data_IF_309496974036
#
_entry.id   IF_309496974036
#
_cell.length_a   1.000
_cell.length_b   1.000
_cell.length_c   1.000
_cell.angle_alpha   90.00
_cell.angle_beta   90.00
_cell.angle_gamma   90.00
#
_symmetry.space_group_name_H-M   'P 1'
#
loop_
_entity.id
_entity.type
_entity.pdbx_description
1 polymer ?
#
# COMPACT_ATOMS: atom_id res chain seq x y z
N UNK A 1 -4.05 19.67 -7.41
CA UNK A 1 -4.38 20.27 -5.75
C UNK A 1 -4.41 19.12 -5.29
N UNK A 2 -3.63 18.73 -4.59
CA UNK A 2 -3.72 17.15 -4.00
C UNK A 2 -5.11 17.47 -2.85
N UNK A 3 -5.92 16.61 -2.88
CA UNK A 3 -7.15 16.47 -1.48
C UNK A 3 -6.50 15.80 -0.68
N UNK A 4 -6.69 16.38 0.69
CA UNK A 4 -6.42 15.36 2.06
C UNK A 4 -7.06 13.94 2.53
N UNK A 5 -6.67 13.45 2.93
CA UNK A 5 -7.26 12.03 3.39
C UNK A 5 -8.75 12.20 3.40
N UNK A 6 -9.33 12.94 4.14
CA UNK A 6 -10.63 13.08 5.00
C UNK A 6 -11.61 13.40 3.25
N UNK A 7 -10.84 14.73 2.46
CA UNK A 7 -11.66 14.64 0.96
C UNK A 7 -11.39 14.25 0.35
N UNK A 8 -10.26 13.28 0.24
CA UNK A 8 -10.32 11.93 -0.67
C UNK A 8 -11.39 10.86 -0.39
N UNK A 9 -11.56 10.37 0.90
CA UNK A 9 -12.26 9.50 1.11
C UNK A 9 -14.74 9.83 1.00
N UNK A 10 -14.35 10.77 1.23
CA UNK A 10 -15.66 11.91 1.41
C UNK A 10 -16.16 11.99 -0.31
N UNK A 11 -14.93 11.96 -1.45
CA UNK A 11 -15.23 12.14 -2.61
C UNK A 11 -14.91 11.01 -3.79
N UNK A 12 -14.37 9.75 -2.71
CA UNK A 12 -13.88 8.40 -3.57
C UNK A 12 -14.90 8.19 -4.53
N UNK A 13 -13.92 7.45 -6.08
CA UNK A 13 -14.76 7.80 -6.76
C UNK A 13 -14.73 5.83 -6.65
N UNK A 14 -15.94 4.55 -7.16
CA UNK A 14 -15.63 3.67 -7.28
C UNK A 14 -14.40 3.19 -7.75
N UNK A 15 -14.03 1.84 -7.26
CA UNK A 15 -12.42 1.30 -7.53
C UNK A 15 -12.57 0.87 -8.96
N UNK A 16 -11.55 0.27 -9.23
CA UNK A 16 -11.45 -0.18 -11.07
C UNK A 16 -11.78 -1.31 -11.14
N UNK A 17 -12.39 -1.43 -12.63
CA UNK A 17 -13.19 -2.81 -12.75
C UNK A 17 -12.44 -3.80 -13.12
N UNK A 18 -10.68 -3.86 -13.74
CA UNK A 18 -9.81 -4.55 -14.16
C UNK A 18 -8.53 -4.45 -13.41
N UNK A 19 -8.14 -5.41 -12.82
CA UNK A 19 -6.62 -5.88 -12.13
C UNK A 19 -5.97 -4.92 -13.45
N UNK A 20 -4.58 -4.26 -13.05
CA UNK A 20 -3.75 -3.49 -13.82
C UNK A 20 -2.68 -4.60 -13.38
N UNK A 21 -1.74 -4.78 -13.98
CA UNK A 21 -0.47 -5.19 -14.00
C UNK A 21 0.70 -4.86 -13.00
N UNK A 22 0.35 -3.69 -12.75
CA UNK A 22 1.30 -2.93 -12.04
C UNK A 22 0.54 -1.96 -11.07
N UNK A 23 1.35 -2.03 -9.66
CA UNK A 23 0.57 -1.16 -8.70
C UNK A 23 1.91 -0.71 -8.31
N UNK A 24 1.42 0.89 -7.84
CA UNK A 24 2.39 1.95 -7.13
C UNK A 24 2.00 2.14 -5.85
N UNK A 25 2.86 2.40 -5.16
CA UNK A 25 2.96 1.96 -3.85
C UNK A 25 4.05 3.28 -2.96
N UNK A 26 3.54 4.25 -2.46
CA UNK A 26 4.55 5.51 -1.80
C UNK A 26 5.49 4.85 -0.56
N UNK A 27 6.26 4.91 -0.26
CA UNK A 27 7.59 4.76 1.04
C UNK A 27 7.17 6.22 1.76
N UNK A 28 6.71 6.10 3.09
CA UNK A 28 6.30 7.36 3.95
C UNK A 28 7.84 8.19 4.30
N UNK A 29 8.74 7.05 4.32
CA UNK A 29 9.50 7.68 5.34
C UNK A 29 10.56 8.56 4.16
N UNK A 30 10.12 8.35 2.76
CA UNK A 30 10.95 8.73 1.80
C UNK A 30 10.14 10.21 0.79
N UNK A 31 8.67 10.39 1.41
CA UNK A 31 7.66 10.96 0.64
C UNK A 31 7.59 12.76 1.47
N UNK A 32 7.75 13.81 0.93
CA UNK A 32 8.21 14.72 2.09
C UNK A 32 6.29 15.25 1.28
N UNK A 33 5.41 15.46 1.02
CA UNK A 33 4.69 16.01 0.17
C UNK A 33 4.45 16.57 -0.52
N UNK A 34 5.38 16.28 -1.68
CA UNK A 34 5.44 17.64 -2.11
C UNK A 34 4.07 17.69 -3.99
N UNK A 35 3.63 17.19 -3.46
CA UNK A 35 2.56 16.63 -4.69
C UNK A 35 3.05 16.79 -6.06
N UNK A 36 4.35 16.95 -6.50
CA UNK A 36 4.14 16.11 -7.83
C UNK A 36 3.61 15.18 -8.60
N UNK A 37 3.67 13.82 -7.71
CA UNK A 37 3.44 12.76 -8.00
C UNK A 37 1.38 12.43 -8.23
N UNK A 38 0.33 13.33 -7.46
CA UNK A 38 -0.22 13.42 -7.37
C UNK A 38 -1.05 14.38 -8.76
N UNK A 39 -0.73 14.78 -8.77
CA UNK A 39 -1.08 16.38 -10.09
C UNK A 39 -0.69 14.94 -11.66
N UNK A 40 0.44 14.06 -11.51
CA UNK A 40 0.31 13.02 -12.72
C UNK A 40 -0.88 12.22 -12.53
N UNK A 41 -1.28 11.85 -11.75
CA UNK A 41 -2.11 10.91 -11.40
C UNK A 41 -3.54 11.10 -12.35
N UNK A 42 -3.95 10.00 -13.53
CA UNK A 42 -4.84 10.62 -14.54
C UNK A 42 -6.14 9.76 -13.82
N UNK A 43 -6.37 9.61 -12.67
CA UNK A 43 -7.36 8.63 -11.74
C UNK A 43 -7.54 9.28 -10.65
N UNK A 44 -6.54 10.35 -10.01
CA UNK A 44 -6.77 11.08 -8.95
C UNK A 44 -6.70 10.16 -7.69
N UNK A 45 -5.81 8.82 -7.84
CA UNK A 45 -6.32 7.86 -6.32
C UNK A 45 -4.71 8.04 -5.06
N UNK A 46 -4.37 9.20 -5.19
CA UNK A 46 -3.41 9.86 -4.50
C UNK A 46 -4.08 11.25 -3.68
N UNK A 47 -3.55 10.79 -2.65
CA UNK A 47 -4.28 11.84 -1.14
C UNK A 47 -3.37 12.31 0.11
N UNK A 48 -3.04 13.04 0.10
CA UNK A 48 -2.58 13.53 1.42
C UNK A 48 -2.73 13.12 2.69
N UNK A 49 -2.03 12.16 3.99
CA UNK A 49 -2.01 11.89 4.80
C UNK A 49 -1.26 12.90 5.84
N UNK A 50 -2.03 14.14 6.34
CA UNK A 50 -1.76 15.20 6.71
C UNK A 50 -1.26 15.21 8.18
N UNK A 51 0.07 15.27 8.39
CA UNK A 51 0.98 15.46 10.00
C UNK A 51 0.58 16.37 10.49
N UNK A 52 1.04 16.84 11.77
CA UNK A 52 1.02 17.71 12.73
C UNK A 52 2.32 18.12 12.65
N UNK A 53 2.88 17.22 12.87
CA UNK A 53 4.28 17.25 12.81
C UNK A 53 5.79 17.99 11.44
N UNK A 54 5.86 18.55 11.32
CA UNK A 54 6.79 19.36 10.18
C UNK A 54 7.32 18.10 9.32
N UNK A 55 7.12 18.45 8.07
CA UNK A 55 8.00 17.25 7.04
C UNK A 55 7.20 16.19 7.19
N UNK A 56 6.50 15.69 8.23
CA UNK A 56 5.46 14.24 8.07
C UNK A 56 4.52 14.37 7.33
N UNK A 57 4.27 15.11 6.72
CA UNK A 57 2.94 14.87 5.84
C UNK A 57 3.87 13.96 4.85
N UNK A 58 2.69 12.77 4.59
CA UNK A 58 3.13 12.07 2.88
C UNK A 58 1.64 12.25 1.91
N UNK A 59 2.09 11.26 1.13
CA UNK A 59 1.25 10.61 0.16
C UNK A 59 0.69 9.03 0.37
N UNK A 60 -0.26 9.00 0.28
CA UNK A 60 -0.49 7.25 -0.02
C UNK A 60 -1.37 7.66 -1.33
N UNK A 61 -1.53 6.15 -1.93
CA UNK A 61 -1.87 5.58 -3.27
C UNK A 61 -3.15 4.92 -2.60
N UNK A 62 -4.43 4.80 -2.69
CA UNK A 62 -5.51 3.88 -3.06
C UNK A 62 -5.29 2.94 -4.44
N UNK A 63 -4.86 1.96 -3.72
CA UNK A 63 -3.85 0.51 -4.70
C UNK A 63 -5.72 -0.10 -5.17
N UNK A 64 -6.61 0.13 -4.75
CA UNK A 64 -7.87 -0.43 -5.49
C UNK A 64 -8.00 0.64 -6.63
N UNK A 65 -7.90 1.54 -6.20
CA UNK A 65 -8.01 3.04 -7.46
C UNK A 65 -7.06 2.89 -8.79
N UNK A 66 -5.88 2.97 -8.51
CA UNK A 66 -4.59 3.14 -9.22
C UNK A 66 -4.60 1.60 -10.28
N UNK A 67 -4.07 2.58 -11.61
CA UNK A 67 -4.17 1.80 -12.96
C UNK A 67 -2.99 1.10 -13.49
N UNK A 68 -1.61 1.12 -12.42
CA UNK A 68 -0.22 1.23 -12.84
C UNK A 68 0.32 1.47 -13.90
N UNK A 69 -0.43 3.20 -14.30
CA UNK A 69 0.50 3.81 -15.37
C UNK A 69 2.10 4.36 -15.42
N UNK A 70 2.41 4.43 -14.58
CA UNK A 70 3.81 4.78 -14.14
C UNK A 70 3.96 6.02 -14.14
N UNK A 71 3.15 6.81 -14.34
CA UNK A 71 2.97 8.64 -14.63
C UNK A 71 3.36 9.10 -13.37
N UNK A 72 3.04 8.34 -12.07
CA UNK A 72 3.66 9.15 -10.66
C UNK A 72 5.08 8.87 -10.69
N UNK A 73 5.77 8.01 -11.05
CA UNK A 73 7.36 7.82 -10.97
C UNK A 73 7.72 8.11 -12.15
N UNK A 74 7.95 8.11 -13.50
CA UNK A 74 8.23 8.70 -14.37
C UNK A 74 7.37 9.49 -15.51
N UNK A 75 8.27 9.94 -16.39
CA UNK A 75 7.77 10.50 -17.77
C UNK A 75 8.20 9.81 -18.38
N UNK A 76 7.65 9.22 -19.19
CA UNK A 76 8.27 7.58 -20.48
C UNK A 76 8.96 8.55 -21.68
N UNK A 77 8.01 9.78 -22.18
CA UNK A 77 7.88 10.33 -23.06
C UNK A 77 9.41 11.63 -23.11
N UNK A 78 9.88 11.96 -21.72
CA UNK A 78 10.92 12.58 -21.70
C UNK A 78 11.87 12.05 -21.30
N UNK A 79 12.24 10.82 -21.10
CA UNK A 79 13.32 9.87 -20.94
C UNK A 79 14.00 9.34 -22.13
N UNK A 80 15.29 9.18 -22.25
CA UNK A 80 16.22 8.33 -23.03
C UNK A 80 16.81 7.30 -22.35
N UNK A 81 18.18 7.23 -23.43
CA UNK A 81 19.18 6.20 -23.18
C UNK A 81 19.89 6.10 -22.22
N UNK A 82 20.54 7.68 -21.26
CA UNK A 82 21.39 8.49 -21.03
C UNK A 82 20.77 8.98 -19.30
N UNK A 83 19.45 8.75 -19.37
CA UNK A 83 18.50 9.19 -17.91
C UNK A 83 17.54 8.87 -18.41
N UNK A 84 16.42 8.99 -16.99
CA UNK A 84 14.66 8.83 -16.75
C UNK A 84 14.75 10.16 -16.11
N UNK A 85 13.55 10.76 -16.69
CA UNK A 85 12.68 11.92 -16.12
C UNK A 85 12.24 11.19 -15.35
N UNK A 86 12.18 11.27 -13.83
CA UNK A 86 11.60 11.41 -12.59
C UNK A 86 10.08 12.31 -12.53
N UNK A 87 9.39 11.72 -11.83
CA UNK A 87 8.26 12.67 -11.65
C UNK A 87 7.97 12.92 -10.11
N UNK A 88 8.71 12.27 -9.24
CA UNK A 88 8.92 11.59 -7.75
C UNK A 88 10.20 11.65 -7.51
N UNK A 89 10.66 13.26 -7.44
CA UNK A 89 11.71 13.55 -6.84
C UNK A 89 12.96 13.07 -5.38
N UNK A 90 11.59 12.42 -4.93
CA UNK A 90 12.65 11.74 -3.95
C UNK A 90 12.81 10.09 -3.98
N UNK A 91 12.74 9.61 -5.18
CA UNK A 91 12.28 8.03 -5.34
C UNK A 91 11.79 7.54 -4.51
N UNK A 92 10.33 7.96 -3.86
CA UNK A 92 9.60 7.53 -2.98
C UNK A 92 8.72 6.53 -3.04
N UNK A 93 8.64 6.20 -4.37
CA UNK A 93 7.20 5.46 -4.82
C UNK A 93 8.32 3.92 -5.75
N UNK A 94 7.68 2.98 -5.06
CA UNK A 94 7.79 1.49 -5.38
C UNK A 94 6.82 1.03 -6.16
N UNK A 95 7.38 0.99 -7.49
CA UNK A 95 6.20 0.06 -8.52
C UNK A 95 6.53 -1.30 -8.34
N UNK A 96 5.17 -2.38 -8.43
CA UNK A 96 4.74 -3.58 -8.11
C UNK A 96 4.44 -4.37 -8.70
N UNK A 97 5.04 -5.79 -9.44
CA UNK A 97 3.94 -6.41 -10.08
C UNK A 97 2.72 -6.48 -9.03
N UNK A 98 1.56 -6.10 -9.96
CA UNK A 98 0.47 -6.48 -9.25
C UNK A 98 0.29 -8.09 -8.64
N UNK A 99 0.07 -8.92 -7.70
CA UNK A 99 0.12 -10.15 -6.94
C UNK A 99 -1.35 -11.06 -7.60
N UNK A 100 -2.21 -9.80 -7.56
CA UNK A 100 -3.63 -10.42 -8.20
C UNK A 100 -3.97 -10.38 -9.71
N UNK A 101 -2.91 -10.23 -10.82
CA UNK A 101 -3.23 -10.47 -12.01
C UNK A 101 -2.37 -11.94 -12.02
N UNK A 102 -1.13 -12.23 -11.53
CA UNK A 102 -0.39 -13.19 -12.10
C UNK A 102 0.18 -13.68 -10.56
N UNK A 103 -0.60 -14.17 -9.70
CA UNK A 103 0.04 -14.82 -8.40
C UNK A 103 0.72 -15.43 -8.63
N UNK A 104 2.52 -15.60 -7.89
CA UNK A 104 3.32 -16.56 -7.50
C UNK A 104 3.08 -16.69 -5.76
N UNK A 105 3.53 -17.81 -5.25
CA UNK A 105 3.49 -18.06 -4.10
C UNK A 105 3.42 -16.93 -3.22
N UNK A 106 3.06 -16.35 -2.27
CA UNK A 106 2.99 -14.98 -1.94
C UNK A 106 4.05 -15.28 -0.55
N UNK A 107 4.99 -14.35 -0.38
CA UNK A 107 6.08 -13.96 0.59
C UNK A 107 5.62 -14.34 1.61
N UNK A 108 3.99 -14.12 2.42
CA UNK A 108 3.58 -14.10 3.70
C UNK A 108 3.31 -15.41 4.19
N UNK A 109 3.25 -16.79 3.16
CA UNK A 109 3.03 -17.82 3.20
C UNK A 109 3.66 -18.62 4.47
N UNK A 110 4.92 -18.45 4.56
CA UNK A 110 5.75 -19.30 5.31
C UNK A 110 5.58 -18.47 6.95
N UNK A 111 4.45 -17.67 7.33
CA UNK A 111 4.78 -16.42 8.36
C UNK A 111 3.18 -16.95 8.80
N UNK A 112 2.18 -17.49 8.25
CA UNK A 112 0.94 -17.70 8.66
C UNK A 112 0.69 -18.78 9.72
N UNK A 113 0.39 -19.08 10.45
CA UNK A 113 0.34 -20.15 11.50
C UNK A 113 -1.51 -20.67 11.66
N UNK A 114 -2.60 -19.94 11.43
CA UNK A 114 -3.64 -20.17 11.52
C UNK A 114 -4.46 -21.86 10.54
N UNK A 115 -5.19 -21.51 10.77
CA UNK A 115 -6.23 -22.49 9.79
C UNK A 115 -6.73 -22.02 8.81
N UNK A 116 -6.73 -23.00 7.75
CA UNK A 116 -7.49 -22.74 6.50
C UNK A 116 -6.59 -21.91 5.66
N UNK A 117 -5.19 -21.78 5.81
CA UNK A 117 -4.01 -20.99 5.19
C UNK A 117 -3.79 -21.72 3.51
N UNK A 118 -4.27 -22.50 2.75
CA UNK A 118 -4.75 -22.58 1.43
C UNK A 118 -5.58 -22.28 0.51
N UNK A 119 -6.67 -21.78 1.59
CA UNK A 119 -8.17 -20.87 1.06
C UNK A 119 -7.72 -19.11 0.97
N UNK A 120 -6.63 -18.48 1.56
CA UNK A 120 -6.80 -17.45 1.90
C UNK A 120 -6.63 -16.52 0.58
N UNK A 121 -7.25 -15.79 0.59
CA UNK A 121 -6.87 -14.06 -0.70
C UNK A 121 -5.41 -13.73 -0.69
N UNK A 122 -4.46 -14.56 -0.86
CA UNK A 122 -2.79 -14.14 -0.39
C UNK A 122 -2.45 -13.27 -1.40
N UNK A 123 -3.25 -13.12 -2.59
CA UNK A 123 -2.58 -11.80 -3.35
C UNK A 123 -3.02 -10.25 -2.92
N UNK A 124 -4.16 -10.32 -2.47
CA UNK A 124 -4.61 -9.43 -1.79
C UNK A 124 -4.37 -9.25 -0.44
N UNK A 125 -3.59 -10.03 0.13
CA UNK A 125 -3.09 -9.73 1.72
C UNK A 125 -2.17 -9.53 1.20
N UNK A 126 -1.01 -9.45 0.35
CA UNK A 126 0.19 -9.71 -0.15
C UNK A 126 0.62 -7.84 -0.55
N UNK A 127 -0.93 -7.47 -1.09
CA UNK A 127 -1.21 -6.46 -2.06
C UNK A 127 -1.41 -5.31 -0.20
N UNK A 128 -1.89 -5.93 0.30
CA UNK A 128 -1.90 -5.00 1.69
C UNK A 128 -0.85 -5.07 2.98
N UNK A 129 -0.34 -5.67 2.77
CA UNK A 129 0.93 -6.00 3.70
C UNK A 129 1.93 -5.55 2.97
N UNK A 130 2.25 -4.75 2.01
CA UNK A 130 3.28 -4.08 0.99
C UNK A 130 3.15 -2.98 1.54
N UNK A 131 1.89 -2.48 1.72
CA UNK A 131 1.22 -1.28 1.97
C UNK A 131 1.78 -0.94 3.87
N UNK A 132 1.65 -2.17 4.26
CA UNK A 132 1.58 -2.08 5.60
C UNK A 132 3.14 -1.77 6.36
N UNK A 133 4.32 -2.44 5.43
CA UNK A 133 5.49 -2.40 5.41
C UNK A 133 6.08 -1.15 5.11
N UNK A 134 5.54 -0.44 3.99
CA UNK A 134 6.25 0.66 3.51
C UNK A 134 5.59 2.39 4.26
N UNK A 135 4.47 2.28 4.68
CA UNK A 135 3.28 3.37 5.06
C UNK A 135 3.51 3.28 6.68
N UNK A 136 3.18 1.85 7.49
CA UNK A 136 2.55 1.13 8.37
C UNK A 136 1.41 1.76 8.70
N UNK A 137 0.54 1.79 7.78
CA UNK A 137 -0.92 2.22 7.89
C UNK A 137 -1.67 2.11 6.69
N UNK A 138 -2.87 2.22 6.88
CA UNK A 138 -3.67 2.12 5.83
C UNK A 138 -5.28 2.36 5.90
N UNK A 139 -5.82 3.54 4.82
CA UNK A 139 -6.78 3.68 5.04
C UNK A 139 -8.13 3.06 4.56
N UNK A 140 -8.82 2.50 4.56
CA UNK A 140 -10.35 1.76 3.93
C UNK A 140 -11.42 2.89 3.85
N UNK A 141 -12.26 2.49 2.84
CA UNK A 141 -13.54 2.74 2.72
C UNK A 141 -14.80 2.51 3.67
N UNK A 142 -15.19 3.32 4.56
CA UNK A 142 -16.17 2.41 5.10
C UNK A 142 -17.43 1.47 5.24
N UNK A 143 -17.61 1.29 3.64
CA UNK A 143 -18.53 0.63 3.05
C UNK A 143 -18.17 -0.35 2.08
N UNK A 144 -16.65 -0.66 2.79
CA UNK A 144 -15.94 -2.21 1.61
C UNK A 144 -16.06 -3.24 2.71
N UNK A 145 -17.34 -3.69 3.18
CA UNK A 145 -17.44 -4.79 4.04
C UNK A 145 -15.98 -6.07 3.11
N UNK A 146 -16.21 -6.37 2.35
CA UNK A 146 -15.37 -7.88 1.78
C UNK A 146 -13.89 -6.91 2.19
N UNK A 147 -13.42 -6.34 2.01
CA UNK A 147 -12.09 -5.40 2.15
C UNK A 147 -11.78 -5.67 4.03
N UNK A 148 -12.48 -5.24 4.96
CA UNK A 148 -12.65 -6.10 5.90
C UNK A 148 -12.51 -6.77 6.47
N UNK A 149 -13.24 -8.43 5.53
CA UNK A 149 -12.87 -9.45 5.83
C UNK A 149 -11.41 -9.40 5.61
N UNK A 150 -10.89 -9.29 4.62
CA UNK A 150 -9.85 -9.40 4.03
C UNK A 150 -8.61 -9.23 5.35
N UNK A 151 -8.62 -7.66 5.73
CA UNK A 151 -7.82 -7.51 6.73
C UNK A 151 -8.18 -8.01 8.09
N UNK A 152 -9.34 -8.16 8.47
CA UNK A 152 -9.88 -9.05 9.52
C UNK A 152 -8.56 -10.23 9.64
N UNK A 153 -8.03 -10.90 8.50
CA UNK A 153 -6.68 -12.29 8.90
C UNK A 153 -5.43 -11.76 9.65
N UNK A 154 -5.33 -9.99 9.10
CA UNK A 154 -4.12 -9.42 9.56
C UNK A 154 -4.60 -9.24 11.03
N UNK A 155 -5.99 -9.03 11.64
CA UNK A 155 -6.05 -8.49 12.92
C UNK A 155 -5.89 -10.14 14.08
N UNK A 156 -5.77 -10.86 13.42
CA UNK A 156 -5.67 -12.55 14.41
C UNK A 156 -4.39 -12.81 14.67
N UNK A 157 -4.38 -13.32 15.66
CA UNK A 157 -2.97 -13.93 16.17
C UNK A 157 -2.57 -15.11 15.73
N UNK A 158 -2.50 -15.08 14.61
CA UNK A 158 -2.11 -16.44 13.41
C UNK A 158 -1.00 -15.92 12.64
N UNK A 159 -0.39 -15.13 12.97
CA UNK A 159 1.48 -14.70 12.26
C UNK A 159 2.19 -15.11 13.43
N UNK A 160 3.28 -15.36 12.75
CA UNK A 160 4.56 -16.19 13.06
C UNK A 160 5.48 -14.73 13.34
N UNK A 161 5.89 -14.36 14.54
CA UNK A 161 6.77 -13.44 15.12
C UNK A 161 8.17 -14.13 15.64
N UNK A 162 7.86 -15.08 16.57
CA UNK A 162 9.01 -16.02 17.06
C UNK A 162 8.66 -17.67 17.40
N UNK A 163 9.46 -18.55 17.63
CA UNK A 163 8.83 -19.83 17.77
C UNK A 163 7.75 -20.70 18.68
N UNK A 164 7.10 -19.83 19.90
CA UNK A 164 6.38 -19.67 19.97
C UNK A 164 5.24 -18.57 20.44
N UNK A 165 5.32 -17.78 19.69
CA UNK A 165 4.87 -16.34 19.97
C UNK A 165 3.86 -15.84 18.40
N UNK A 166 2.67 -15.96 18.40
CA UNK A 166 1.56 -15.70 17.21
C UNK A 166 1.57 -14.53 17.83
N UNK A 167 1.30 -13.17 16.79
CA UNK A 167 0.57 -12.04 16.85
C UNK A 167 0.20 -11.69 15.58
N UNK A 168 -0.88 -10.63 15.88
CA UNK A 168 -2.05 -9.89 14.88
C UNK A 168 -0.76 -8.81 14.22
N UNK A 169 -1.33 -8.82 12.94
CA UNK A 169 -0.16 -7.90 12.01
C UNK A 169 -0.13 -6.14 12.40
N UNK A 170 -2.04 -6.14 12.54
CA UNK A 170 -2.32 -4.93 12.41
C UNK A 170 -2.91 -5.07 13.38
N UNK A 171 -4.08 -3.13 13.94
CA UNK A 171 -4.79 -3.07 14.53
C UNK A 171 -5.80 -1.87 14.00
N UNK A 172 -6.69 -1.81 14.39
CA UNK A 172 -7.79 -0.56 13.77
C UNK A 172 -7.67 0.47 14.97
N UNK A 173 -7.11 1.78 14.15
CA UNK A 173 -6.64 2.92 15.01
C UNK A 173 -7.17 3.94 14.90
N UNK A 174 -8.40 3.83 13.79
CA UNK A 174 -9.12 5.34 13.96
C UNK A 174 -10.54 4.88 12.86
N UNK A 175 -12.02 5.07 13.21
CA UNK A 175 -12.47 5.05 12.55
C UNK A 175 -13.58 6.29 12.25
N UNK A 176 -14.37 6.98 11.29
CA UNK A 176 -15.16 7.62 10.76
C UNK A 176 -16.03 7.57 10.11
N UNK A 177 -17.24 8.51 9.32
CA UNK A 177 -18.33 8.58 9.04
C UNK A 177 -17.27 8.10 6.92
N UNK A 178 -16.08 8.49 7.07
CA UNK A 178 -15.55 7.99 5.29
C UNK A 178 -14.67 7.57 5.52
N UNK A 179 -14.02 6.98 6.21
CA UNK A 179 -13.23 5.62 6.59
C UNK A 179 -12.67 5.02 7.58
N UNK A 180 -11.95 3.96 7.67
CA UNK A 180 -11.29 2.74 8.76
C UNK A 180 -9.87 3.22 8.65
N UNK A 181 -8.72 3.63 9.52
CA UNK A 181 -7.16 3.38 9.94
C UNK A 181 -6.72 2.53 10.02
N UNK A 182 -6.01 1.57 9.73
CA UNK A 182 -5.50 0.15 10.26
C UNK A 182 -4.16 0.63 10.16
N UNK A 183 -3.12 0.17 11.52
CA UNK A 183 -1.75 0.50 11.53
C UNK A 183 -1.44 -0.77 11.47
N UNK A 184 0.11 -0.89 11.29
CA UNK A 184 0.67 -2.42 11.55
C UNK A 184 1.29 -2.11 13.43
N UNK A 185 0.97 -3.38 13.61
CA UNK A 185 1.54 -3.19 15.05
C UNK A 185 3.07 -3.32 14.95
N UNK A 186 3.62 -3.13 16.74
CA UNK A 186 5.10 -3.22 16.40
C UNK A 186 5.82 -4.40 15.78
N UNK A 187 5.15 -5.78 16.56
CA UNK A 187 5.41 -7.10 16.14
C UNK A 187 4.79 -7.12 14.43
N UNK A 188 4.23 -6.79 13.97
CA UNK A 188 3.92 -6.55 12.94
C UNK A 188 4.54 -5.70 11.69
N UNK A 189 4.96 -4.98 12.08
CA UNK A 189 6.35 -4.25 10.76
C UNK A 189 7.31 -5.10 10.77
N UNK A 190 8.01 -5.49 12.05
CA UNK A 190 9.00 -6.67 12.52
C UNK A 190 8.94 -7.58 11.36
N UNK A 191 8.00 -8.10 11.63
CA UNK A 191 7.36 -9.40 10.28
C UNK A 191 7.22 -9.01 9.01
N UNK A 192 7.07 -8.09 9.24
CA UNK A 192 7.20 -7.08 7.58
C UNK A 192 8.16 -7.29 6.75
N UNK A 193 8.69 -6.74 8.05
CA UNK A 193 10.34 -6.37 7.48
C UNK A 193 11.03 -7.46 7.14
N UNK A 194 10.86 -8.40 7.24
CA UNK A 194 11.62 -9.64 6.87
C UNK A 194 10.76 -10.20 6.20
N UNK A 195 9.84 -10.45 6.15
CA UNK A 195 8.81 -11.24 4.49
C UNK A 195 9.59 -10.36 3.39
N UNK A 196 9.21 -8.82 3.75
CA UNK A 196 9.30 -8.27 2.32
C UNK A 196 10.55 -8.00 2.03
N UNK A 197 11.88 -8.62 2.89
CA UNK A 197 13.48 -8.27 2.53
C UNK A 197 13.37 -9.24 1.12
N UNK A 198 14.20 -8.33 0.26
CA UNK A 198 14.37 -8.23 -0.73
C UNK A 198 13.36 -8.39 -1.96
N UNK A 199 12.24 -8.27 -1.60
CA UNK A 199 11.12 -7.98 -2.48
C UNK A 199 10.89 -7.36 -3.78
N UNK A 200 10.36 -7.85 -5.04
CA UNK A 200 10.90 -7.68 -5.92
C UNK A 200 10.26 -6.18 -6.57
N UNK A 201 10.77 -4.79 -6.71
CA UNK A 201 10.75 -3.60 -7.12
C UNK A 201 10.87 -3.64 -8.53
N UNK A 202 10.38 -2.93 -9.18
CA UNK A 202 10.13 -2.84 -10.30
C UNK A 202 10.59 -1.32 -10.67
N UNK A 203 11.67 -0.95 -11.85
CA UNK A 203 12.35 0.39 -11.65
C UNK A 203 12.86 1.20 -11.15
N UNK A 204 13.51 0.47 -9.91
CA UNK A 204 14.52 0.84 -9.07
C UNK A 204 15.75 0.01 -9.48
N UNK A 205 16.73 0.48 -10.24
CA UNK A 205 17.69 -0.31 -10.27
C UNK A 205 18.70 0.14 -9.50
#
# INVERSE_FOLDING_TARGET
MTISVNEYFATRKSDRKKETRYLAVINKDSCTSCNSCATQCPVDCIYEVVSTVPSASFHQIDTSRCIGCQLCFRIPTESNEYYTLEICPWNAIDMLHNPNVKPDESVLVPYYLGEGGDDLPWPKLEEYAYQFFLDGEVFLPTNEADLFEILGHFEREDWYYDDDVKVRLIEETARNEEFVRFRATEEGRDMLDVAFEGYQRIFLD
#
